data_IF_603202615660
#
_entry.id   IF_603202615660
#
_cell.length_a   1.000
_cell.length_b   1.000
_cell.length_c   1.000
_cell.angle_alpha   90.00
_cell.angle_beta   90.00
_cell.angle_gamma   90.00
#
_symmetry.space_group_name_H-M   'P 1'
#
loop_
_entity.id
_entity.type
_entity.pdbx_description
1 polymer ?
#
# COMPACT_ATOMS: atom_id res chain seq x y z
N UNK A 1 -26.98 -62.93 58.20
CA UNK A 1 -25.38 -62.55 59.15
C UNK A 1 -24.66 -61.84 58.59
N UNK A 2 -23.36 -61.36 58.66
CA UNK A 2 -22.04 -60.96 58.75
C UNK A 2 -21.78 -61.35 57.04
N UNK A 3 -21.68 -59.88 56.37
CA UNK A 3 -20.46 -59.90 55.36
C UNK A 3 -20.59 -58.68 54.60
N UNK A 4 -20.94 -57.88 54.77
CA UNK A 4 -21.53 -56.32 54.06
C UNK A 4 -20.55 -55.30 53.93
N UNK A 5 -18.95 -55.32 54.50
CA UNK A 5 -18.37 -54.30 55.03
C UNK A 5 -17.26 -54.34 54.97
N UNK A 6 -16.41 -55.02 54.10
CA UNK A 6 -15.32 -55.45 53.32
C UNK A 6 -14.81 -54.90 51.65
N UNK A 7 -15.77 -54.50 50.80
CA UNK A 7 -15.87 -54.17 49.62
C UNK A 7 -16.22 -52.41 49.52
N UNK A 8 -16.19 -51.83 50.54
CA UNK A 8 -16.30 -50.17 50.57
C UNK A 8 -14.56 -49.35 50.59
N UNK A 9 -13.71 -49.84 51.38
CA UNK A 9 -12.27 -49.71 51.83
C UNK A 9 -11.18 -49.88 51.14
N UNK A 10 -11.43 -50.04 49.62
CA UNK A 10 -10.53 -50.12 48.63
C UNK A 10 -10.33 -48.69 47.38
N UNK A 11 -12.11 -48.74 47.44
CA UNK A 11 -12.62 -47.06 46.76
C UNK A 11 -12.04 -45.90 47.64
N UNK A 12 -11.31 -45.87 48.92
CA UNK A 12 -11.05 -44.37 49.53
C UNK A 12 -9.61 -43.97 49.80
N UNK A 13 -8.71 -44.44 49.03
CA UNK A 13 -6.93 -44.67 49.23
C UNK A 13 -6.18 -44.40 47.95
N UNK A 14 -7.15 -44.20 46.69
CA UNK A 14 -6.62 -43.94 45.32
C UNK A 14 -7.30 -42.68 44.44
N UNK A 15 -7.61 -41.88 45.05
CA UNK A 15 -8.48 -40.70 45.28
C UNK A 15 -7.58 -39.24 45.79
N UNK A 16 -6.22 -39.58 46.11
CA UNK A 16 -5.72 -38.02 46.88
C UNK A 16 -3.81 -37.98 46.70
N UNK A 17 -3.59 -38.40 45.79
CA UNK A 17 -2.13 -38.78 45.53
C UNK A 17 -1.60 -38.74 43.94
N UNK A 18 -2.12 -37.82 43.07
CA UNK A 18 -1.76 -37.42 41.58
C UNK A 18 -2.66 -35.96 41.82
N UNK A 19 -2.08 -35.04 42.23
CA UNK A 19 -2.77 -33.65 40.98
C UNK A 19 -1.69 -33.49 40.13
N UNK A 20 -2.15 -32.61 39.53
CA UNK A 20 -2.50 -32.32 37.96
C UNK A 20 -1.18 -32.26 36.99
N UNK A 21 -0.92 -32.50 35.97
CA UNK A 21 -0.09 -31.88 34.74
C UNK A 21 -0.36 -33.34 33.47
N UNK A 22 -0.48 -31.95 32.35
CA UNK A 22 -0.37 -32.51 31.25
C UNK A 22 -2.03 -32.94 30.53
N UNK A 23 -2.66 -31.61 30.57
CA UNK A 23 -3.69 -32.34 29.17
C UNK A 23 -2.94 -32.23 27.93
N UNK A 24 -3.50 -33.53 27.19
CA UNK A 24 -3.26 -33.98 26.00
C UNK A 24 -3.74 -33.27 25.10
N UNK A 25 -2.91 -32.19 24.70
CA UNK A 25 -3.57 -31.22 23.76
C UNK A 25 -3.23 -32.14 22.44
N UNK A 26 -4.26 -32.71 21.93
CA UNK A 26 -4.05 -33.34 20.21
C UNK A 26 -3.65 -31.76 19.47
N UNK A 27 -2.69 -32.53 19.38
CA UNK A 27 -1.73 -31.90 18.50
C UNK A 27 -2.07 -31.44 17.11
N UNK A 28 -3.35 -30.91 16.37
CA UNK A 28 -3.19 -30.07 15.51
C UNK A 28 -2.55 -29.30 15.00
N UNK A 29 -1.36 -29.41 15.24
CA UNK A 29 0.19 -29.07 15.07
C UNK A 29 0.51 -28.94 13.50
N UNK A 30 -0.83 -28.04 12.49
CA UNK A 30 -0.34 -27.54 11.56
C UNK A 30 1.07 -26.75 11.98
N UNK A 31 2.39 -27.03 11.53
CA UNK A 31 3.26 -25.88 11.78
C UNK A 31 3.55 -25.37 10.54
N UNK A 32 2.34 -24.05 10.98
CA UNK A 32 1.68 -23.07 9.88
C UNK A 32 3.39 -22.06 9.73
N UNK A 33 4.23 -22.41 8.74
CA UNK A 33 5.36 -21.38 8.57
C UNK A 33 5.30 -19.90 8.79
N UNK A 34 5.06 -19.66 9.76
CA UNK A 34 4.43 -17.79 10.14
C UNK A 34 5.52 -17.61 9.38
N UNK A 35 5.08 -16.51 8.36
CA UNK A 35 6.26 -15.69 7.39
C UNK A 35 6.92 -14.71 8.54
N UNK A 36 8.01 -15.14 8.70
CA UNK A 36 8.97 -13.93 9.49
C UNK A 36 8.61 -12.33 9.38
N UNK A 37 7.80 -11.65 9.83
CA UNK A 37 6.99 -10.59 9.70
C UNK A 37 8.53 -9.26 10.43
N UNK A 38 8.84 -8.42 9.51
CA UNK A 38 9.59 -7.03 9.94
C UNK A 38 9.09 -5.86 9.77
N UNK A 39 9.59 -5.20 11.07
CA UNK A 39 9.26 -3.49 10.45
C UNK A 39 9.71 -3.22 9.23
N UNK A 40 8.78 -1.96 8.39
CA UNK A 40 9.88 -2.00 7.40
C UNK A 40 10.47 -0.57 8.01
N UNK A 41 11.79 -0.21 6.67
CA UNK A 41 12.58 0.95 7.12
C UNK A 41 11.46 2.16 6.50
N UNK A 42 10.70 3.05 6.94
CA UNK A 42 10.00 4.26 6.30
C UNK A 42 10.87 5.62 6.33
N UNK A 43 10.50 6.71 5.21
CA UNK A 43 10.75 7.36 5.35
C UNK A 43 10.17 8.96 4.85
N UNK A 44 9.83 10.14 4.99
CA UNK A 44 9.04 11.20 4.53
C UNK A 44 9.17 11.28 3.01
N UNK A 45 8.37 11.10 2.01
CA UNK A 45 8.66 11.53 0.70
C UNK A 45 9.21 13.12 0.37
N UNK A 46 9.70 13.24 -0.40
CA UNK A 46 10.04 14.51 -1.06
C UNK A 46 9.54 15.53 -1.50
N UNK A 47 8.51 16.10 -1.55
CA UNK A 47 7.70 16.39 -2.67
C UNK A 47 8.07 17.99 -3.45
N UNK A 48 7.64 17.96 -4.57
CA UNK A 48 8.12 18.96 -5.14
C UNK A 48 6.93 19.55 -6.48
N UNK A 49 6.74 20.67 -6.38
CA UNK A 49 6.15 21.30 -7.19
C UNK A 49 6.60 20.89 -8.64
N UNK A 50 5.32 20.24 -9.72
CA UNK A 50 5.49 19.83 -10.59
C UNK A 50 5.59 21.25 -11.64
N UNK A 51 6.57 21.34 -12.90
CA UNK A 51 6.77 21.84 -14.27
C UNK A 51 5.27 22.23 -14.85
N UNK A 52 5.07 23.59 -14.74
CA UNK A 52 3.47 23.70 -15.23
C UNK A 52 3.41 24.69 -16.61
N UNK A 53 3.36 24.49 -18.00
CA UNK A 53 3.07 25.16 -18.72
C UNK A 53 1.97 25.10 -19.51
N UNK A 54 1.52 26.19 -20.12
CA UNK A 54 0.71 26.35 -21.19
C UNK A 54 0.69 25.40 -22.33
N UNK A 55 -0.46 24.88 -22.98
CA UNK A 55 -0.53 24.16 -23.94
C UNK A 55 -0.10 24.77 -25.02
N UNK A 56 0.64 23.66 -26.28
CA UNK A 56 0.60 25.04 -27.40
C UNK A 56 -0.79 24.02 -28.66
N UNK A 57 -1.40 25.10 -29.28
CA UNK A 57 -1.85 25.23 -30.26
C UNK A 57 -1.21 23.86 -31.01
N UNK A 58 -1.88 23.14 -31.82
CA UNK A 58 -1.52 22.06 -32.69
C UNK A 58 -2.37 21.74 -34.15
N UNK A 59 -2.24 20.84 -34.82
CA UNK A 59 -2.66 20.75 -35.85
C UNK A 59 -4.15 20.10 -35.70
N UNK A 60 -5.17 20.64 -36.72
CA UNK A 60 -6.50 20.05 -36.82
C UNK A 60 -6.75 19.51 -38.09
N UNK A 61 -6.89 18.17 -38.37
CA UNK A 61 -7.00 17.46 -39.76
C UNK A 61 -8.43 16.83 -39.72
N UNK A 62 -9.13 17.95 -40.49
CA UNK A 62 -10.28 17.24 -40.98
C UNK A 62 -11.43 16.79 -39.66
N UNK A 63 -11.25 17.81 -38.71
CA UNK A 63 -12.01 18.05 -37.57
C UNK A 63 -11.45 17.03 -36.48
N UNK A 64 -10.78 16.40 -36.44
CA UNK A 64 -9.76 16.28 -34.98
C UNK A 64 -8.51 16.36 -35.02
N UNK A 65 -8.17 16.08 -33.78
CA UNK A 65 -6.54 16.43 -33.48
C UNK A 65 -5.80 15.18 -34.04
N UNK A 66 -4.54 15.47 -34.43
CA UNK A 66 -3.81 14.69 -35.10
C UNK A 66 -3.15 14.05 -34.07
N UNK A 67 -2.35 13.21 -33.73
CA UNK A 67 -1.46 12.43 -33.02
C UNK A 67 -0.69 12.91 -32.04
N UNK A 68 -0.62 12.63 -31.00
CA UNK A 68 0.06 13.96 -29.78
C UNK A 68 -0.53 15.08 -29.67
N UNK A 69 -2.18 15.39 -29.65
CA UNK A 69 -2.87 16.31 -29.31
C UNK A 69 -3.90 15.86 -28.68
N UNK A 70 -5.09 17.00 -28.00
CA UNK A 70 -6.15 16.69 -27.05
C UNK A 70 -6.89 17.92 -27.50
N UNK A 71 -7.86 17.61 -27.94
CA UNK A 71 -9.36 18.41 -27.93
C UNK A 71 -9.70 19.15 -27.14
N UNK A 72 -9.84 20.26 -26.72
CA UNK A 72 -10.20 21.19 -25.71
C UNK A 72 -11.75 22.06 -25.99
N UNK A 73 -12.40 22.61 -24.84
CA UNK A 73 -13.49 23.37 -25.19
C UNK A 73 -13.25 24.82 -24.32
N UNK A 74 -13.19 25.50 -25.60
CA UNK A 74 -13.47 27.01 -25.51
C UNK A 74 -14.63 28.16 -25.38
N UNK A 75 -14.37 29.23 -24.78
CA UNK A 75 -15.30 29.65 -24.93
C UNK A 75 -16.35 29.52 -26.24
N UNK A 76 -15.61 30.07 -27.23
CA UNK A 76 -16.55 30.32 -28.77
C UNK A 76 -15.59 29.23 -29.68
N UNK A 77 -15.86 27.84 -29.13
CA UNK A 77 -15.23 26.11 -29.59
C UNK A 77 -14.59 25.64 -29.36
N UNK A 78 -14.00 24.89 -30.12
CA UNK A 78 -13.27 23.43 -29.92
C UNK A 78 -11.88 24.20 -30.56
N UNK A 79 -10.58 23.81 -29.90
CA UNK A 79 -9.03 23.93 -30.34
C UNK A 79 -8.26 23.11 -30.00
N UNK A 80 -7.29 22.23 -31.02
CA UNK A 80 -6.50 21.08 -30.64
C UNK A 80 -5.24 21.96 -29.70
N UNK A 81 -5.00 21.24 -28.64
CA UNK A 81 -3.66 21.54 -28.09
C UNK A 81 -2.80 20.34 -27.92
N UNK A 82 -1.14 20.94 -27.58
CA UNK A 82 0.04 19.64 -27.67
C UNK A 82 0.50 19.84 -26.44
N UNK A 83 1.20 19.12 -25.57
CA UNK A 83 2.32 19.37 -24.46
C UNK A 83 3.44 18.90 -25.38
N UNK A 84 4.32 19.92 -24.47
CA UNK A 84 5.98 19.25 -25.17
C UNK A 84 6.31 17.89 -24.68
N UNK A 85 7.32 17.33 -25.10
CA UNK A 85 7.58 15.91 -24.84
C UNK A 85 7.94 15.51 -23.07
N UNK A 86 7.31 14.91 -22.89
CA UNK A 86 7.20 14.41 -21.66
C UNK A 86 6.37 15.26 -20.30
N UNK A 87 5.65 16.05 -21.12
CA UNK A 87 4.79 16.74 -20.30
C UNK A 87 3.33 15.96 -20.68
N UNK A 88 2.68 15.77 -19.35
CA UNK A 88 1.04 15.47 -19.29
C UNK A 88 0.18 16.26 -19.60
N UNK A 89 -0.84 16.52 -20.29
CA UNK A 89 -2.09 17.17 -20.20
C UNK A 89 -2.79 16.86 -19.41
N UNK A 90 -3.54 17.64 -18.15
CA UNK A 90 -3.38 17.24 -17.24
C UNK A 90 -4.80 18.50 -15.96
N UNK A 91 -5.45 18.18 -15.36
CA UNK A 91 -6.06 19.44 -14.35
C UNK A 91 -5.10 19.84 -13.21
N UNK A 92 -4.65 21.02 -13.43
CA UNK A 92 -3.40 21.63 -12.47
C UNK A 92 -3.86 22.85 -11.78
N UNK A 93 -4.39 23.10 -10.60
CA UNK A 93 -4.66 24.43 -9.56
C UNK A 93 -6.04 24.70 -9.95
N UNK A 94 -7.31 23.56 -10.87
CA UNK A 94 -7.88 24.17 -11.56
C UNK A 94 -8.04 24.34 -13.11
N UNK A 95 -6.94 24.27 -13.69
CA UNK A 95 -6.56 24.47 -14.81
C UNK A 95 -6.82 23.06 -15.51
N UNK A 96 -6.34 23.18 -17.34
CA UNK A 96 -6.08 22.24 -17.65
C UNK A 96 -4.79 22.64 -18.28
N UNK A 97 -3.30 21.95 -17.92
CA UNK A 97 -1.74 22.62 -18.21
C UNK A 97 -1.13 21.19 -18.57
N UNK A 98 -0.25 21.74 -19.14
CA UNK A 98 1.00 20.74 -19.54
C UNK A 98 1.65 20.85 -18.41
N UNK A 99 1.81 19.72 -17.36
CA UNK A 99 2.94 19.17 -16.08
C UNK A 99 3.78 18.49 -16.68
N UNK A 100 5.34 18.28 -15.96
CA UNK A 100 5.88 17.89 -16.12
C UNK A 100 6.86 17.63 -14.00
N UNK A 101 6.87 16.28 -14.05
CA UNK A 101 7.35 15.98 -12.79
C UNK A 101 9.00 15.95 -13.50
N UNK A 102 10.27 16.41 -12.33
CA UNK A 102 11.47 15.92 -12.74
C UNK A 102 12.17 14.67 -12.94
N UNK A 103 12.75 14.57 -13.75
CA UNK A 103 13.36 12.77 -13.47
C UNK A 103 13.55 12.40 -12.22
N UNK A 104 12.82 10.84 -12.07
CA UNK A 104 12.94 10.09 -11.49
C UNK A 104 12.34 10.66 -9.83
N UNK A 105 11.29 12.21 -10.18
CA UNK A 105 9.80 11.79 -9.77
C UNK A 105 8.92 11.39 -9.87
N UNK A 106 7.86 10.80 -9.43
CA UNK A 106 6.57 10.50 -9.96
C UNK A 106 5.28 11.45 -9.40
N UNK A 107 4.56 11.35 -10.47
CA UNK A 107 3.03 12.00 -9.99
C UNK A 107 2.52 11.30 -9.12
N UNK A 108 1.72 12.40 -7.89
CA UNK A 108 0.81 11.62 -6.59
C UNK A 108 -0.55 12.84 -6.78
N UNK A 109 -1.36 12.45 -6.48
CA UNK A 109 -2.64 13.95 -5.89
C UNK A 109 -2.17 13.42 -4.49
N UNK A 110 -2.22 14.79 -4.41
CA UNK A 110 -2.33 15.03 -2.85
C UNK A 110 -3.28 16.20 -2.63
N UNK A 111 -4.30 16.20 -1.69
CA UNK A 111 -5.40 16.94 -1.35
C UNK A 111 -5.91 17.67 -3.21
N UNK A 112 -6.33 16.85 -3.74
CA UNK A 112 -6.93 17.19 -4.91
C UNK A 112 -5.64 18.23 -6.00
N UNK A 113 -4.16 17.70 -5.53
CA UNK A 113 -3.71 18.33 -5.94
C UNK A 113 -2.48 18.22 -6.78
N UNK A 114 -2.05 17.90 -8.34
CA UNK A 114 -0.91 16.88 -8.70
C UNK A 114 0.36 17.29 -8.06
N UNK A 115 1.31 17.04 -7.50
CA UNK A 115 2.66 16.56 -6.74
C UNK A 115 3.74 15.87 -7.67
N UNK A 116 4.51 16.37 -7.48
CA UNK A 116 5.92 15.35 -7.62
C UNK A 116 6.26 15.04 -6.37
N UNK A 117 6.70 13.47 -6.47
CA UNK A 117 7.02 13.00 -5.46
C UNK A 117 8.35 11.90 -5.68
N UNK A 118 9.32 12.33 -4.80
CA UNK A 118 10.72 11.02 -4.70
C UNK A 118 11.19 10.33 -2.97
N UNK A 119 11.33 9.19 -3.81
CA UNK A 119 11.68 8.66 -2.45
C UNK A 119 13.54 8.29 -2.78
N UNK A 120 13.67 8.12 -1.74
CA UNK A 120 15.52 7.78 -1.14
C UNK A 120 15.57 6.61 -2.34
N UNK A 121 16.85 6.26 -2.69
CA UNK A 121 17.09 5.40 -3.57
C UNK A 121 17.22 4.06 -2.74
N UNK A 122 16.48 2.96 -3.67
CA UNK A 122 15.87 1.58 -2.70
C UNK A 122 14.36 1.50 -2.03
N UNK A 123 13.92 3.12 -1.98
CA UNK A 123 12.56 3.25 -0.73
C UNK A 123 11.61 2.99 -1.95
N UNK A 124 10.88 2.54 -1.74
CA UNK A 124 9.20 2.62 -2.85
C UNK A 124 7.77 3.26 -2.18
N UNK A 125 7.28 4.33 -2.86
CA UNK A 125 6.50 5.39 -2.33
C UNK A 125 5.18 4.09 -1.77
N UNK A 126 4.30 4.11 -1.13
CA UNK A 126 3.00 3.79 -0.85
C UNK A 126 2.63 4.14 0.84
N UNK A 127 1.41 3.89 1.11
CA UNK A 127 0.90 4.03 2.15
C UNK A 127 1.40 3.39 3.17
N UNK A 128 1.42 3.88 4.32
CA UNK A 128 2.15 3.25 5.37
C UNK A 128 1.73 4.17 6.38
N UNK A 129 0.72 3.16 7.37
CA UNK A 129 -0.33 3.51 8.34
C UNK A 129 -1.20 4.88 8.29
N UNK A 130 -1.40 4.69 6.55
CA UNK A 130 -2.86 5.59 6.37
C UNK A 130 -1.88 7.06 5.69
N UNK A 131 -0.95 7.00 5.36
CA UNK A 131 -0.09 8.03 5.40
C UNK A 131 0.89 7.86 4.18
N UNK A 132 0.85 8.94 3.06
CA UNK A 132 2.17 8.25 1.90
C UNK A 132 3.49 8.88 2.59
N UNK A 133 4.17 7.41 2.09
CA UNK A 133 5.79 7.16 3.12
C UNK A 133 6.46 7.03 1.62
N UNK A 134 7.50 6.53 1.85
CA UNK A 134 8.57 5.66 1.09
C UNK A 134 9.02 4.90 1.92
N UNK A 135 8.88 3.81 1.81
CA UNK A 135 8.83 2.15 2.73
C UNK A 135 10.18 1.37 1.50
N UNK A 136 10.67 0.64 2.54
CA UNK A 136 12.11 -0.50 1.99
C UNK A 136 11.73 -1.61 3.59
N UNK A 137 11.51 -2.78 2.33
CA UNK A 137 12.16 -3.86 3.15
C UNK A 137 13.63 -4.27 3.03
N UNK A 138 14.01 -5.31 4.09
CA UNK A 138 15.60 -5.74 4.32
C UNK A 138 15.53 -7.08 2.98
N UNK A 139 16.65 -7.00 2.65
CA UNK A 139 16.76 -8.01 1.03
C UNK A 139 15.87 -8.83 1.23
N UNK A 140 15.16 -10.05 0.77
CA UNK A 140 14.39 -11.06 1.13
C UNK A 140 12.96 -11.09 1.10
N UNK A 141 12.96 -9.67 1.90
CA UNK A 141 11.45 -9.24 1.79
C UNK A 141 10.46 -8.59 1.57
N UNK A 142 9.07 -8.81 1.41
CA UNK A 142 8.27 -8.10 0.37
C UNK A 142 7.38 -7.01 1.91
N UNK A 143 7.08 -5.75 0.99
CA UNK A 143 6.16 -4.93 1.70
C UNK A 143 4.78 -5.35 1.32
N UNK A 144 3.64 -5.34 2.53
CA UNK A 144 2.68 -5.85 2.36
C UNK A 144 1.51 -4.78 2.89
N UNK A 145 0.72 -4.23 2.63
CA UNK A 145 -0.23 -3.07 3.60
C UNK A 145 -1.75 -3.80 3.64
N UNK A 146 -2.57 -4.47 4.52
CA UNK A 146 -3.38 -4.56 4.78
C UNK A 146 -4.58 -3.59 4.95
N UNK A 147 -3.94 -2.42 5.07
CA UNK A 147 -4.99 -1.22 5.62
C UNK A 147 -5.17 -1.11 7.10
N UNK A 148 -4.57 -1.45 7.75
CA UNK A 148 -4.12 -1.34 9.32
C UNK A 148 -2.48 -1.02 9.75
N UNK A 149 -2.04 -1.95 9.24
CA UNK A 149 -0.50 -2.01 9.37
C UNK A 149 0.31 -2.55 7.99
N UNK A 150 1.68 -1.97 8.17
CA UNK A 150 2.19 -2.29 6.75
C UNK A 150 3.38 -2.82 7.51
N UNK A 151 3.53 -4.14 6.95
CA UNK A 151 4.69 -4.85 7.29
C UNK A 151 5.27 -6.02 6.08
N UNK A 152 6.84 -6.35 6.35
CA UNK A 152 7.64 -6.67 5.76
C UNK A 152 7.84 -8.11 5.67
N UNK A 153 7.35 -9.50 4.27
CA UNK A 153 6.92 -10.45 4.96
C UNK A 153 7.71 -11.51 3.40
#
# INVERSE_FOLDING_TARGET
MKRHWFLFLIAFTIVFLISPSMGIGEKIGEEFCRPETKAPQVKLPAFHTPQAKDPSPCSQVSGHCGGGCFLIKIQNGKKCVSCPPGFKYILYNGEKMCVKCRGGYRYVEYNGVNMCVKCPPGYKYTRYKGRDMCVKCDRGYTYIDDGSEGLCV
#
